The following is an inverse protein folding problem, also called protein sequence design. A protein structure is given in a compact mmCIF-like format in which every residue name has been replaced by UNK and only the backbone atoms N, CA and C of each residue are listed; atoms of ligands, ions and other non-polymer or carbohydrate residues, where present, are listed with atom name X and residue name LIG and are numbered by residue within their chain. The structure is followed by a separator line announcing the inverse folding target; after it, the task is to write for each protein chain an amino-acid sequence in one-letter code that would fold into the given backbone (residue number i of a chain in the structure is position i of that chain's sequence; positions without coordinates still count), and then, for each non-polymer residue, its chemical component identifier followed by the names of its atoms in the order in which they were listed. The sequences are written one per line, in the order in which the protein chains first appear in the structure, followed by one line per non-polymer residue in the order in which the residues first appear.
data_IF_982900267306
#
_entry.id   IF_982900267306
#
_cell.length_a   1.000
_cell.length_b   1.000
_cell.length_c   1.000
_cell.angle_alpha   90.00
_cell.angle_beta   90.00
_cell.angle_gamma   90.00
#
_symmetry.space_group_name_H-M   'P 1'
#
loop_
_entity.id
_entity.type
_entity.pdbx_description
1 polymer ?
#
# COMPACT_ATOMS: atom_id res chain seq x y z
N UNK A 1 -19.43 7.93 -38.38
CA UNK A 1 -20.68 6.83 -37.06
C UNK A 1 -20.57 8.02 -35.81
N UNK A 2 -21.82 8.35 -35.48
CA UNK A 2 -22.34 8.51 -34.01
C UNK A 2 -22.32 7.27 -33.30
N UNK A 3 -22.22 7.10 -32.33
CA UNK A 3 -22.24 5.75 -31.53
C UNK A 3 -23.99 6.12 -31.00
N UNK A 4 -24.20 5.01 -30.95
CA UNK A 4 -25.69 4.56 -31.01
C UNK A 4 -26.30 5.19 -29.11
N UNK A 5 -27.26 5.26 -28.94
CA UNK A 5 -27.66 5.87 -27.77
C UNK A 5 -27.57 5.02 -26.68
N UNK A 6 -25.91 5.42 -26.05
CA UNK A 6 -25.79 4.57 -25.07
C UNK A 6 -26.69 4.74 -23.73
N UNK A 7 -26.76 3.03 -23.41
CA UNK A 7 -27.95 2.97 -22.52
C UNK A 7 -27.21 3.55 -21.47
N UNK A 8 -28.40 3.28 -19.58
CA UNK A 8 -28.26 4.43 -18.16
C UNK A 8 -27.12 2.96 -18.18
N UNK A 9 -27.05 1.77 -18.57
CA UNK A 9 -26.84 0.54 -17.76
C UNK A 9 -25.07 0.41 -18.73
N UNK A 10 -25.04 0.89 -19.90
CA UNK A 10 -23.09 0.83 -20.27
C UNK A 10 -22.56 2.06 -19.46
N UNK A 11 -23.77 3.48 -19.83
CA UNK A 11 -22.87 4.31 -19.02
C UNK A 11 -22.46 4.13 -17.62
N UNK A 12 -23.32 3.72 -16.86
CA UNK A 12 -23.05 3.25 -15.18
C UNK A 12 -21.54 2.22 -15.60
N UNK A 13 -21.85 1.31 -16.20
CA UNK A 13 -20.40 0.28 -16.31
C UNK A 13 -19.26 1.06 -16.61
N UNK A 14 -19.06 2.17 -17.49
CA UNK A 14 -18.12 2.98 -17.72
C UNK A 14 -17.60 3.57 -16.71
N UNK A 15 -18.65 4.20 -15.69
CA UNK A 15 -18.15 4.86 -14.57
C UNK A 15 -17.29 3.74 -13.90
N UNK A 16 -17.74 2.88 -13.49
CA UNK A 16 -17.51 1.70 -12.70
C UNK A 16 -15.90 1.21 -12.94
N UNK A 17 -15.83 1.02 -14.72
CA UNK A 17 -14.63 0.66 -15.10
C UNK A 17 -13.50 1.62 -14.80
N UNK A 18 -13.55 3.09 -15.48
CA UNK A 18 -13.30 4.24 -14.94
C UNK A 18 -12.31 4.58 -13.25
N UNK A 19 -13.50 4.29 -12.82
CA UNK A 19 -13.24 3.96 -11.19
C UNK A 19 -12.26 3.25 -10.88
N UNK A 20 -12.59 1.98 -11.39
CA UNK A 20 -11.41 0.98 -10.72
C UNK A 20 -10.46 0.80 -11.74
N UNK A 21 -9.84 1.79 -13.17
CA UNK A 21 -8.84 1.87 -13.30
C UNK A 21 -8.26 2.96 -12.76
N UNK A 22 -8.65 4.45 -11.98
CA UNK A 22 -8.66 5.68 -11.70
C UNK A 22 -7.60 5.06 -10.01
N UNK A 23 -8.15 3.96 -9.57
CA UNK A 23 -7.73 3.38 -8.08
C UNK A 23 -6.84 2.66 -8.23
N UNK A 24 -6.82 1.95 -9.42
CA UNK A 24 -5.38 0.45 -10.05
C UNK A 24 -4.24 1.76 -10.02
N UNK A 25 -4.22 2.71 -10.64
CA UNK A 25 -3.29 3.92 -10.77
C UNK A 25 -2.66 4.37 -9.86
N UNK A 26 -3.51 4.62 -9.04
CA UNK A 26 -3.25 5.80 -7.56
C UNK A 26 -2.58 4.51 -6.90
N UNK A 27 -2.72 3.46 -6.72
CA UNK A 27 -1.99 2.36 -6.24
C UNK A 27 -0.48 2.40 -6.59
N UNK A 28 -0.21 2.36 -8.19
CA UNK A 28 0.54 2.01 -8.74
C UNK A 28 1.39 3.09 -8.45
N UNK A 29 0.91 4.12 -8.77
CA UNK A 29 1.96 5.52 -8.54
C UNK A 29 2.61 5.83 -7.23
N UNK A 30 1.77 5.26 -5.95
CA UNK A 30 1.77 5.42 -4.81
C UNK A 30 2.69 4.06 -4.47
N UNK A 31 3.05 3.12 -4.98
CA UNK A 31 4.38 2.26 -4.53
C UNK A 31 5.17 2.59 -5.30
N UNK A 32 5.33 3.01 -6.30
CA UNK A 32 6.47 3.60 -7.40
C UNK A 32 7.06 4.81 -6.86
N UNK A 33 6.18 5.66 -6.19
CA UNK A 33 6.58 6.74 -5.31
C UNK A 33 7.28 6.31 -4.07
N UNK A 34 6.70 5.37 -3.63
CA UNK A 34 7.51 5.34 -2.21
C UNK A 34 8.45 4.57 -2.30
N UNK A 35 8.47 3.27 -3.57
CA UNK A 35 10.10 2.71 -3.91
C UNK A 35 10.88 3.91 -4.28
N UNK A 36 11.21 4.76 -4.97
CA UNK A 36 12.22 6.22 -4.79
C UNK A 36 12.41 6.66 -3.82
N UNK A 37 11.58 6.67 -2.67
CA UNK A 37 11.92 7.34 -1.39
C UNK A 37 12.65 6.44 -0.85
N UNK A 38 12.30 5.25 -0.94
CA UNK A 38 13.01 4.37 -0.30
C UNK A 38 14.66 3.79 -0.72
N UNK A 39 14.56 4.37 -2.05
CA UNK A 39 15.77 4.36 -2.69
C UNK A 39 16.60 5.65 -2.47
N UNK A 40 16.40 6.48 -2.03
CA UNK A 40 16.28 8.07 -1.87
C UNK A 40 17.02 7.64 -0.23
N UNK A 41 15.80 7.09 0.68
CA UNK A 41 17.11 6.63 1.59
C UNK A 41 17.73 5.65 2.10
N UNK A 42 18.04 4.45 1.41
CA UNK A 42 19.03 4.15 1.64
C UNK A 42 20.58 4.51 0.93
N UNK A 43 20.53 5.30 0.09
CA UNK A 43 21.19 6.21 -0.44
C UNK A 43 21.59 6.49 0.77
N UNK A 44 21.00 7.86 1.45
CA UNK A 44 21.56 8.40 2.69
C UNK A 44 22.35 7.36 3.74
N UNK A 45 21.35 6.54 4.01
CA UNK A 45 21.70 5.25 5.30
C UNK A 45 23.04 5.33 4.75
N UNK A 46 23.39 4.36 3.44
CA UNK A 46 24.69 3.71 2.99
C UNK A 46 25.61 4.54 3.46
N UNK A 47 25.41 6.00 3.16
CA UNK A 47 26.91 6.75 3.54
C UNK A 47 26.96 7.08 4.97
N UNK A 48 25.81 7.25 5.69
CA UNK A 48 26.19 7.61 6.89
C UNK A 48 26.91 6.42 8.10
N UNK A 49 26.28 4.79 7.49
CA UNK A 49 26.97 3.27 8.27
C UNK A 49 28.30 3.52 7.94
N UNK A 50 28.81 3.95 6.32
CA UNK A 50 30.26 3.77 6.37
C UNK A 50 31.58 5.21 6.32
N UNK A 51 30.87 6.42 6.67
CA UNK A 51 31.46 7.74 6.64
C UNK A 51 31.59 7.97 5.58
N UNK A 52 32.35 8.08 4.86
CA UNK A 52 33.03 7.92 3.44
C UNK A 52 33.36 6.66 2.24
N UNK A 53 32.46 7.01 1.11
CA UNK A 53 32.40 6.20 0.07
C UNK A 53 32.35 6.96 -1.19
N UNK A 54 33.34 5.78 -1.81
CA UNK A 54 33.68 5.95 -3.49
C UNK A 54 32.27 5.65 -4.20
N UNK A 55 32.32 7.19 -4.97
CA UNK A 55 31.01 6.86 -5.78
C UNK A 55 30.56 5.72 -6.31
N UNK A 56 31.27 5.41 -7.04
CA UNK A 56 31.22 3.86 -7.61
C UNK A 56 30.81 3.18 -6.96
N UNK A 57 30.80 2.74 -5.80
CA UNK A 57 30.35 2.22 -4.81
C UNK A 57 29.28 1.85 -3.87
N UNK A 58 29.02 3.55 -3.93
CA UNK A 58 27.49 3.97 -3.62
C UNK A 58 26.72 3.56 -5.08
N UNK A 59 26.97 4.31 -5.94
CA UNK A 59 26.02 3.73 -7.23
C UNK A 59 25.67 2.48 -7.75
N UNK A 60 26.82 1.27 -7.00
CA UNK A 60 26.71 0.36 -7.39
C UNK A 60 25.74 -0.41 -6.44
N UNK A 61 25.80 0.08 -5.15
CA UNK A 61 24.87 -0.18 -4.20
C UNK A 61 23.45 0.31 -4.36
N UNK A 62 23.58 1.27 -4.64
CA UNK A 62 21.69 2.07 -5.07
C UNK A 62 21.18 1.02 -6.00
N UNK A 63 22.01 0.98 -7.33
CA UNK A 63 21.33 0.01 -8.59
C UNK A 63 21.02 -1.22 -7.84
N UNK A 64 21.64 -2.01 -7.29
CA UNK A 64 21.41 -3.14 -6.32
C UNK A 64 20.42 -2.96 -5.37
N UNK A 65 20.47 -1.99 -4.75
CA UNK A 65 18.60 -1.93 -4.04
C UNK A 65 17.30 -2.08 -5.07
N UNK A 66 17.67 -0.72 -5.58
CA UNK A 66 16.68 -0.39 -6.77
C UNK A 66 15.81 -1.58 -7.27
N UNK A 67 16.85 -2.55 -7.55
CA UNK A 67 16.18 -3.80 -8.38
C UNK A 67 15.15 -4.47 -7.69
N UNK A 68 15.35 -4.60 -6.25
CA UNK A 68 14.37 -5.19 -5.22
C UNK A 68 13.03 -4.24 -5.15
N UNK A 69 11.86 -5.29 -5.71
CA UNK A 69 10.78 -4.97 -5.19
C UNK A 69 10.85 -4.00 -4.10
N UNK A 70 9.44 -3.48 -3.37
CA UNK A 70 9.24 -2.55 -2.53
C UNK A 70 9.66 -3.21 -1.07
N UNK A 71 9.10 -4.43 -1.05
CA UNK A 71 9.43 -5.44 -0.10
C UNK A 71 10.62 -5.82 -0.23
N UNK A 72 11.50 -5.80 -0.29
CA UNK A 72 12.82 -6.18 -0.53
C UNK A 72 13.59 -5.31 -0.32
N UNK A 73 13.44 -3.96 -0.61
CA UNK A 73 14.18 -2.75 -0.65
C UNK A 73 13.69 -2.25 1.39
N UNK A 74 12.06 -2.28 1.60
CA UNK A 74 11.89 -2.33 3.08
C UNK A 74 12.31 -3.11 3.76
N UNK A 75 12.67 -4.41 3.77
CA UNK A 75 13.25 -5.46 4.49
C UNK A 75 14.54 -5.48 4.46
N UNK A 76 15.04 -4.72 3.55
CA UNK A 76 16.84 -4.29 3.80
C UNK A 76 16.96 -2.81 4.67
N UNK A 77 16.06 -2.09 4.36
CA UNK A 77 16.04 -0.18 5.32
C UNK A 77 15.77 -0.95 6.97
N UNK A 78 15.14 -1.39 7.09
CA UNK A 78 14.30 -2.13 7.86
C UNK A 78 15.58 -2.83 8.58
N UNK A 79 16.49 -3.47 8.31
CA UNK A 79 17.38 -4.07 8.80
C UNK A 79 18.91 -3.04 9.46
N UNK A 80 19.12 -2.22 8.36
CA UNK A 80 20.27 -1.31 8.46
C UNK A 80 19.89 -0.09 9.23
N UNK A 81 18.25 0.33 9.70
CA UNK A 81 18.10 1.04 10.64
C UNK A 81 17.73 1.04 11.77
N UNK A 82 17.96 -0.44 12.01
CA UNK A 82 17.32 -1.31 12.74
C UNK A 82 15.73 -1.05 13.21
N UNK A 83 15.14 -0.58 12.23
CA UNK A 83 13.23 -0.47 12.66
C UNK A 83 12.69 -1.55 12.68
N UNK A 84 11.52 -1.37 13.47
CA UNK A 84 10.55 -2.84 13.71
C UNK A 84 10.35 -3.02 12.61
N UNK A 85 10.37 -4.35 11.88
CA UNK A 85 9.45 -4.83 10.34
C UNK A 85 8.13 -4.95 10.27
N UNK A 86 7.55 -4.42 11.93
CA UNK A 86 5.94 -5.02 11.43
C UNK A 86 5.50 -3.50 10.66
N UNK A 87 5.89 -2.54 10.79
CA UNK A 87 5.23 -1.37 9.94
C UNK A 87 5.40 -1.60 8.61
N UNK A 88 5.75 -2.63 7.93
CA UNK A 88 6.05 -2.87 6.39
C UNK A 88 5.60 -3.98 5.42
N UNK A 89 5.35 -4.80 6.02
CA UNK A 89 4.49 -6.01 5.84
C UNK A 89 3.43 -5.86 4.82
N UNK A 90 3.13 -4.62 5.02
CA UNK A 90 1.69 -3.74 4.25
C UNK A 90 1.69 -3.17 2.88
N UNK A 91 2.41 -2.37 2.67
CA UNK A 91 2.53 -1.73 1.57
C UNK A 91 3.00 -2.86 0.32
N UNK A 92 3.58 -4.16 0.55
CA UNK A 92 3.99 -4.59 -0.44
C UNK A 92 2.77 -5.73 -1.75
N UNK A 93 1.65 -5.80 -0.69
CA UNK A 93 0.24 -6.71 -1.11
C UNK A 93 -0.18 -5.49 -2.49
N UNK A 94 0.13 -4.62 -2.50
CA UNK A 94 -0.33 -3.64 -3.61
C UNK A 94 0.31 -4.04 -5.20
N UNK A 95 2.09 -4.05 -5.19
CA UNK A 95 2.71 -3.85 -5.72
C UNK A 95 2.21 -5.53 -7.20
N UNK A 96 1.91 -6.84 -6.52
CA UNK A 96 1.59 -7.85 -7.10
C UNK A 96 -0.02 -7.92 -7.76
N UNK A 97 -0.60 -6.78 -8.21
CA UNK A 97 -2.06 -6.08 -8.64
C UNK A 97 -1.75 -4.97 -9.24
N UNK A 98 -1.06 -4.40 -9.11
CA UNK A 98 -0.73 -3.04 -10.22
C UNK A 98 -0.27 -3.73 -11.49
N UNK A 99 0.48 -4.90 -11.60
CA UNK A 99 0.57 -5.10 -13.12
C UNK A 99 -0.24 -6.05 -14.03
N UNK A 100 -1.42 -6.69 -12.65
CA UNK A 100 -2.38 -7.70 -13.52
C UNK A 100 -3.50 -6.82 -13.90
N UNK A 101 -3.86 -5.94 -13.67
CA UNK A 101 -4.66 -5.06 -14.11
C UNK A 101 -4.52 -3.65 -15.23
N UNK A 102 -3.43 -3.71 -14.94
CA UNK A 102 -3.31 -2.34 -15.83
C UNK A 102 -3.20 -2.56 -17.16
N UNK A 103 -3.17 -4.17 -17.99
CA UNK A 103 -3.20 -4.32 -19.11
C UNK A 103 -4.65 -4.27 -19.74
N UNK A 104 -4.69 -3.35 -20.32
CA UNK A 104 -6.58 -3.75 -21.44
C UNK A 104 -5.87 -5.12 -22.30
N UNK A 105 -7.30 -5.71 -21.82
CA UNK A 105 -8.36 -7.23 -22.47
C UNK A 105 -7.34 -7.50 -23.47
N UNK A 106 -6.43 -6.35 -24.44
CA UNK A 106 -5.97 -7.03 -26.08
C UNK A 106 -4.41 -7.02 -25.62
N UNK A 107 -3.55 -7.35 -24.33
CA UNK A 107 -2.17 -7.42 -24.66
C UNK A 107 -1.71 -8.05 -23.17
N UNK A 108 -2.41 -9.18 -23.24
CA UNK A 108 -2.00 -10.76 -22.92
C UNK A 108 -0.39 -10.97 -23.18
N UNK A 109 0.54 -10.48 -23.73
CA UNK A 109 2.00 -10.76 -24.36
C UNK A 109 2.97 -10.50 -23.20
N UNK A 110 3.07 -11.77 -22.50
CA UNK A 110 4.53 -11.74 -21.72
C UNK A 110 4.09 -12.69 -20.06
N UNK A 111 3.78 -14.05 -20.48
CA UNK A 111 4.71 -15.06 -19.67
C UNK A 111 5.60 -15.26 -18.12
N UNK A 112 4.68 -14.33 -17.38
CA UNK A 112 5.24 -15.12 -15.80
C UNK A 112 3.73 -15.48 -15.20
N UNK A 113 2.78 -14.50 -15.13
CA UNK A 113 1.47 -14.98 -13.84
C UNK A 113 0.14 -15.88 -14.85
N UNK A 114 -0.09 -17.09 -15.28
CA UNK A 114 -1.67 -17.32 -15.23
C UNK A 114 -2.69 -17.14 -14.67
N UNK A 115 -3.93 -17.11 -14.94
CA UNK A 115 -4.77 -16.53 -14.15
C UNK A 115 -4.48 -17.14 -12.80
N UNK A 116 -4.50 -16.05 -11.82
CA UNK A 116 -4.82 -16.76 -10.12
C UNK A 116 -5.78 -17.45 -10.19
N UNK A 117 -5.53 -18.53 -10.02
CA UNK A 117 -6.74 -19.74 -9.43
C UNK A 117 -7.31 -19.01 -8.16
N UNK A 118 -6.47 -18.43 -7.36
CA UNK A 118 -6.61 -18.10 -6.23
C UNK A 118 -7.26 -16.97 -6.01
N UNK A 119 -7.93 -16.49 -4.86
CA UNK A 119 -8.76 -15.35 -4.20
C UNK A 119 -7.41 -14.34 -3.72
N UNK A 120 -7.34 -12.73 -4.27
CA UNK A 120 -6.33 -11.90 -3.76
C UNK A 120 -6.72 -11.47 -2.34
N UNK A 121 -5.80 -11.68 -1.64
CA UNK A 121 -6.01 -10.76 -0.12
C UNK A 121 -4.90 -9.84 -0.05
N UNK A 122 -5.92 -8.75 -0.10
CA UNK A 122 -5.27 -7.56 0.11
C UNK A 122 -5.10 -6.96 1.60
N UNK A 123 -4.08 -7.06 2.41
CA UNK A 123 -4.09 -6.61 4.08
C UNK A 123 -3.72 -5.54 3.92
N UNK A 124 -3.95 -4.87 5.19
CA UNK A 124 -3.63 -2.64 5.40
C UNK A 124 -3.52 -2.61 6.94
N UNK A 125 -2.44 -2.31 7.77
CA UNK A 125 -2.49 -2.26 8.89
C UNK A 125 -2.82 0.09 8.89
N UNK A 126 -3.67 -0.27 9.92
CA UNK A 126 -3.90 1.38 10.14
C UNK A 126 -4.25 1.84 12.11
N UNK A 127 -4.04 2.65 12.29
CA UNK A 127 -4.52 3.03 13.46
C UNK A 127 -6.22 3.38 13.71
N UNK A 128 -7.00 2.69 14.89
CA UNK A 128 -8.34 2.78 15.22
C UNK A 128 -8.60 2.85 16.73
N UNK A 129 -9.67 3.39 16.58
CA UNK A 129 -10.17 3.63 18.04
C UNK A 129 -10.86 2.36 18.50
N UNK A 130 -10.46 1.95 19.40
CA UNK A 130 -10.80 -0.07 19.43
C UNK A 130 -11.54 0.18 20.89
N UNK A 131 -13.01 -0.28 21.51
CA UNK A 131 -13.34 -0.33 22.14
C UNK A 131 -12.67 -1.77 23.56
N UNK A 132 -13.10 -1.59 24.68
CA UNK A 132 -12.33 -2.65 25.56
C UNK A 132 -12.68 -3.90 25.03
N UNK A 133 -14.09 -4.03 24.51
CA UNK A 133 -14.75 -5.20 24.08
C UNK A 133 -13.83 -5.71 22.72
N UNK A 134 -13.38 -5.02 21.57
CA UNK A 134 -12.76 -5.11 20.55
C UNK A 134 -13.59 -4.97 19.61
N UNK A 135 -14.91 -3.76 20.15
CA UNK A 135 -15.41 -2.86 18.97
C UNK A 135 -14.30 -1.99 18.18
N UNK A 136 -14.57 -1.94 16.67
CA UNK A 136 -13.64 -1.22 16.39
C UNK A 136 -14.59 0.34 15.73
N UNK A 137 -14.55 1.10 17.17
CA UNK A 137 -14.96 2.40 16.96
C UNK A 137 -15.18 3.71 15.54
N UNK A 138 -13.72 3.56 15.35
CA UNK A 138 -13.67 4.54 14.43
C UNK A 138 -14.49 3.94 12.64
N UNK A 139 -14.34 2.50 12.53
CA UNK A 139 -15.04 2.18 11.17
C UNK A 139 -16.67 1.98 11.90
N UNK A 140 -17.33 2.06 13.17
CA UNK A 140 -18.58 2.22 13.04
C UNK A 140 -18.84 3.44 13.00
N UNK A 141 -18.14 4.52 13.41
CA UNK A 141 -18.64 5.79 13.10
C UNK A 141 -18.20 6.15 11.41
N UNK A 142 -17.44 5.62 10.73
CA UNK A 142 -17.37 5.76 9.18
C UNK A 142 -18.56 5.50 8.42
N UNK A 143 -18.95 4.21 8.85
CA UNK A 143 -20.48 3.69 8.60
C UNK A 143 -21.65 4.08 9.32
N UNK A 144 -21.39 5.23 9.73
CA UNK A 144 -23.00 5.72 10.31
C UNK A 144 -23.40 4.37 11.25
N UNK A 145 -22.73 3.30 11.62
CA UNK A 145 -23.34 2.74 12.32
C UNK A 145 -23.29 3.13 14.04
N UNK A 146 -24.65 3.00 15.10
CA UNK A 146 -24.78 3.24 16.50
C UNK A 146 -23.57 2.92 17.32
N UNK A 147 -22.77 3.55 17.48
CA UNK A 147 -21.69 3.35 18.81
C UNK A 147 -22.63 3.44 19.88
N UNK A 148 -22.27 2.06 20.56
CA UNK A 148 -22.98 2.34 21.94
C UNK A 148 -21.83 1.90 23.40
N UNK A 149 -21.17 2.97 23.79
CA UNK A 149 -20.39 3.30 25.16
C UNK A 149 -20.51 3.29 26.67
N UNK A 150 -19.72 2.17 27.26
CA UNK A 150 -20.74 2.52 28.41
C UNK A 150 -19.93 3.35 29.50
N UNK A 151 -20.80 3.74 30.37
CA UNK A 151 -19.72 4.77 31.05
C UNK A 151 -18.75 3.85 32.15
N UNK A 152 -17.24 4.75 31.51
CA UNK A 152 -16.17 3.96 31.98
C UNK A 152 -15.46 3.16 31.67
N UNK A 153 -15.88 2.88 30.38
CA UNK A 153 -15.59 2.34 29.41
C UNK A 153 -14.32 3.39 28.60
N UNK A 154 -12.98 2.61 28.40
CA UNK A 154 -12.01 3.08 27.79
C UNK A 154 -11.92 3.06 26.25
N UNK A 155 -11.57 4.00 25.76
CA UNK A 155 -11.52 3.99 23.89
C UNK A 155 -9.97 3.60 24.06
N UNK A 156 -9.30 2.81 23.88
CA UNK A 156 -8.14 2.13 23.02
C UNK A 156 -7.93 3.19 21.76
N UNK A 157 -6.42 3.55 21.25
CA UNK A 157 -6.05 3.82 20.62
C UNK A 157 -4.62 2.47 19.91
N UNK A 158 -5.24 1.53 19.31
CA UNK A 158 -4.78 0.47 18.48
C UNK A 158 -4.21 0.41 17.25
N UNK A 159 -3.46 -0.49 16.92
CA UNK A 159 -2.83 -0.87 15.58
C UNK A 159 -3.47 -2.03 15.72
N UNK A 160 -4.51 -1.86 14.07
CA UNK A 160 -5.27 -2.68 13.42
C UNK A 160 -4.81 -2.79 12.20
N UNK A 161 -5.32 -4.69 11.81
CA UNK A 161 -5.12 -5.72 10.41
C UNK A 161 -6.18 -5.22 10.13
N UNK A 162 -6.26 -4.84 8.63
CA UNK A 162 -7.78 -5.01 7.75
C UNK A 162 -7.09 -5.88 6.57
N UNK A 163 -8.58 -6.81 6.38
CA UNK A 163 -8.08 -7.43 5.07
C UNK A 163 -9.61 -7.45 4.52
N UNK A 164 -9.15 -7.36 2.98
CA UNK A 164 -10.21 -7.62 1.96
C UNK A 164 -9.49 -8.10 1.10
N UNK A 165 -11.07 -9.53 0.65
CA UNK A 165 -10.38 -10.60 -0.06
C UNK A 165 -11.25 -10.07 -1.43
N UNK A 166 -10.68 -10.14 -2.56
CA UNK A 166 -10.95 -9.79 -3.79
C UNK A 166 -10.84 -11.23 -4.97
N UNK A 167 -11.92 -11.91 -5.32
CA UNK A 167 -11.97 -12.61 -6.28
C UNK A 167 -11.26 -12.54 -7.34
N UNK A 168 -10.58 -14.03 -8.28
CA UNK A 168 -9.95 -14.23 -9.11
C UNK A 168 -10.91 -13.10 -10.45
N UNK A 169 -10.12 -11.75 -11.40
CA UNK A 169 -10.62 -11.36 -11.90
C UNK A 169 -12.11 -10.70 -12.05
N UNK A 170 -11.77 -10.04 -10.13
CA UNK A 170 -12.46 -9.17 -9.73
C UNK A 170 -11.65 -7.83 -9.78
N UNK A 171 -12.47 -6.66 -10.09
CA UNK A 171 -11.89 -5.14 -10.17
C UNK A 171 -11.65 -4.84 -8.26
N UNK A 172 -10.47 -4.30 -8.44
CA UNK A 172 -10.21 -3.43 -7.45
C UNK A 172 -11.22 -2.62 -6.57
N UNK A 173 -12.39 -2.77 -5.74
CA UNK A 173 -13.18 -1.81 -5.25
C UNK A 173 -12.94 -1.66 -3.63
N UNK A 174 -12.19 -0.44 -3.31
CA UNK A 174 -12.18 0.24 -2.21
C UNK A 174 -12.88 0.74 -1.77
N UNK A 175 -13.61 1.22 -0.83
CA UNK A 175 -14.45 2.70 0.31
C UNK A 175 -13.29 3.39 0.12
N UNK A 176 -13.83 4.83 0.11
CA UNK A 176 -13.02 6.05 0.18
C UNK A 176 -12.37 5.77 1.78
N UNK A 177 -12.52 5.44 2.51
CA UNK A 177 -12.01 4.85 4.18
C UNK A 177 -10.84 3.89 4.12
N UNK A 178 -11.23 2.99 3.54
CA UNK A 178 -10.27 1.74 3.11
C UNK A 178 -8.84 2.61 2.21
N UNK A 179 -8.89 3.29 1.17
CA UNK A 179 -8.04 4.27 0.65
C UNK A 179 -7.21 5.30 1.42
N UNK A 180 -8.08 5.88 2.23
CA UNK A 180 -7.57 6.90 3.38
C UNK A 180 -6.46 5.99 4.29
N UNK A 181 -6.69 5.03 4.24
CA UNK A 181 -6.24 3.88 5.37
C UNK A 181 -5.00 3.15 5.05
N UNK A 182 -5.00 2.93 3.82
CA UNK A 182 -3.58 2.65 3.27
C UNK A 182 -2.34 3.47 3.31
N UNK A 183 -2.93 4.88 2.68
CA UNK A 183 -2.37 6.05 2.10
C UNK A 183 -1.78 6.70 3.42
N UNK A 184 -2.99 6.59 4.83
CA UNK A 184 -1.94 6.96 5.79
C UNK A 184 -1.19 6.09 6.63
N UNK A 185 -1.44 4.64 5.81
CA UNK A 185 0.08 3.53 6.40
C UNK A 185 1.58 3.76 5.75
N UNK A 186 0.98 4.63 4.64
CA UNK A 186 2.23 4.69 3.77
C UNK A 186 2.97 6.01 3.74
N UNK A 187 2.44 6.74 5.01
CA UNK A 187 2.64 8.51 5.45
C UNK A 187 3.35 7.52 7.08
N UNK A 188 2.87 7.05 7.78
CA UNK A 188 3.39 5.94 8.95
C UNK A 188 4.78 5.48 8.93
N UNK A 189 4.59 4.78 7.72
CA UNK A 189 6.16 4.33 6.88
C UNK A 189 6.97 4.96 6.58
N UNK A 190 6.41 6.32 5.71
CA UNK A 190 7.73 7.45 5.75
C UNK A 190 8.63 8.04 6.59
N UNK A 191 7.44 8.31 7.76
CA UNK A 191 7.64 9.06 9.20
C UNK A 191 8.54 8.08 9.91
N UNK A 192 8.51 6.63 10.12
CA UNK A 192 9.14 5.63 11.12
C UNK A 192 10.47 5.94 10.36
N UNK A 193 10.80 5.58 8.86
CA UNK A 193 11.91 5.66 8.31
C UNK A 193 12.94 6.67 8.21
N UNK A 194 12.06 8.10 8.13
CA UNK A 194 12.52 9.06 8.55
C UNK A 194 13.06 9.25 9.58
N UNK A 195 12.69 9.03 11.00
CA UNK A 195 12.84 8.97 12.06
C UNK A 195 14.16 7.95 12.54
N UNK A 196 14.14 7.00 11.90
CA UNK A 196 15.35 6.03 11.64
C UNK A 196 16.69 6.67 11.24
N UNK A 197 16.42 7.61 10.41
CA UNK A 197 17.82 8.55 9.58
C UNK A 197 18.10 9.51 10.79
N UNK A 198 16.91 10.00 11.61
CA UNK A 198 17.47 10.77 12.93
C UNK A 198 18.08 10.46 14.01
N UNK A 199 18.09 9.35 14.45
CA UNK A 199 18.48 8.46 15.08
C UNK A 199 20.00 8.39 15.14
N UNK A 200 21.29 8.67 16.27
CA UNK A 200 22.19 8.59 16.52
C UNK A 200 22.79 6.91 15.87
N UNK A 201 23.48 6.88 14.93
CA UNK A 201 23.58 5.14 13.99
C UNK A 201 24.88 4.98 14.90
#
# INVERSE_FOLDING_TARGET
MVPQDVTVETSQAFVRDFESWTITNGFRDLVETFSVFLVAVFSIAYILERGTVLKEDHDKAIRKFDRGGVEAQLAALTKTLGLDGRVFTDVCVLEQRAELHGTSPGHRESGRHGPLEEPFVLRWRTRSLMLEDGRDATLALYRDEPLYVEKGEAILYAEVERTTVLASGSKIRLSRHDRSEICYGVIIATECVHEGLTLPL
#
